data_IF_037530947182
#
_entry.id   IF_037530947182
#
_cell.length_a   1.000
_cell.length_b   1.000
_cell.length_c   1.000
_cell.angle_alpha   90.00
_cell.angle_beta   90.00
_cell.angle_gamma   90.00
#
_symmetry.space_group_name_H-M   'P 1'
#
loop_
_entity.id
_entity.type
_entity.pdbx_description
1 polymer ?
#
# COMPACT_ATOMS: atom_id res chain seq x y z
N UNK A 1 -11.08 3.00 25.53
CA UNK A 1 -10.02 3.01 23.76
C UNK A 1 -9.37 1.59 23.41
N UNK A 2 -9.21 0.57 24.43
CA UNK A 2 -9.06 -0.79 24.19
C UNK A 2 -9.92 -1.42 23.05
N UNK A 3 -11.12 -1.10 23.13
CA UNK A 3 -12.33 -1.68 22.33
C UNK A 3 -12.23 -0.73 20.47
N UNK A 4 -11.92 0.18 21.13
CA UNK A 4 -11.61 0.94 19.46
C UNK A 4 -10.25 0.66 18.88
N UNK A 5 -8.94 0.81 19.50
CA UNK A 5 -8.22 0.02 18.95
C UNK A 5 -8.22 -1.50 18.51
N UNK A 6 -9.03 -2.09 19.29
CA UNK A 6 -8.94 -3.50 18.77
C UNK A 6 -9.95 -3.37 17.14
N UNK A 7 -10.76 -2.33 17.34
CA UNK A 7 -11.43 -2.37 16.30
C UNK A 7 -10.85 -1.60 14.65
N UNK A 8 -10.25 -0.70 14.79
CA UNK A 8 -9.15 -0.13 13.87
C UNK A 8 -7.96 -1.45 13.92
N UNK A 9 -7.53 -1.86 14.63
CA UNK A 9 -6.62 -3.19 14.18
C UNK A 9 -7.86 -4.12 13.43
N UNK A 10 -8.51 -4.73 13.78
CA UNK A 10 -9.28 -5.82 13.02
C UNK A 10 -9.59 -5.55 11.12
N UNK A 11 -10.31 -4.02 11.85
CA UNK A 11 -10.23 -3.33 10.06
C UNK A 11 -9.15 -3.76 8.98
N UNK A 12 -8.02 -3.03 9.67
CA UNK A 12 -6.90 -2.81 8.80
C UNK A 12 -6.22 -4.30 8.67
N UNK A 13 -6.43 -5.44 9.68
CA UNK A 13 -5.84 -6.67 9.69
C UNK A 13 -6.78 -7.25 8.32
N UNK A 14 -8.40 -7.28 8.43
CA UNK A 14 -8.58 -8.12 8.04
C UNK A 14 -8.82 -7.17 5.90
N UNK A 15 -8.59 -5.60 5.90
CA UNK A 15 -7.79 -5.49 4.06
C UNK A 15 -6.46 -5.69 4.00
N UNK A 16 -5.77 -5.98 4.89
CA UNK A 16 -4.46 -6.82 4.60
C UNK A 16 -4.65 -7.98 4.24
N UNK A 17 -5.24 -8.69 4.98
CA UNK A 17 -5.54 -10.33 4.56
C UNK A 17 -6.12 -10.86 3.63
N UNK A 18 -7.30 -9.95 2.92
CA UNK A 18 -7.75 -9.30 1.76
C UNK A 18 -6.72 -9.25 0.61
N UNK A 19 -5.99 -8.19 0.74
CA UNK A 19 -5.02 -8.03 -0.55
C UNK A 19 -4.04 -8.97 -0.30
N UNK A 20 -3.68 -9.67 0.75
CA UNK A 20 -2.74 -11.13 0.24
C UNK A 20 -3.38 -11.69 -0.36
N UNK A 21 -4.42 -12.49 -0.36
CA UNK A 21 -5.45 -13.27 -1.12
C UNK A 21 -4.87 -12.92 -2.56
N UNK A 22 -5.64 -11.99 -2.72
CA UNK A 22 -5.84 -11.58 -4.17
C UNK A 22 -4.33 -11.26 -4.68
N UNK A 23 -3.38 -11.40 -3.69
CA UNK A 23 -1.40 -11.49 -4.60
C UNK A 23 -1.42 -12.51 -4.59
N UNK A 24 -1.95 -13.48 -3.47
CA UNK A 24 -1.47 -15.18 -3.95
C UNK A 24 -2.48 -15.61 -5.03
N UNK A 25 -3.35 -15.27 -5.05
CA UNK A 25 -3.71 -15.62 -6.59
C UNK A 25 -3.44 -15.45 -7.72
N UNK A 26 -2.81 -13.76 -8.02
CA UNK A 26 -2.26 -12.83 -8.92
C UNK A 26 -0.85 -14.39 -9.11
N UNK A 27 -0.38 -14.49 -8.11
CA UNK A 27 1.09 -15.03 -7.82
C UNK A 27 1.17 -16.55 -8.98
N UNK A 28 -0.30 -17.15 -7.66
CA UNK A 28 -0.32 -19.05 -8.67
C UNK A 28 -0.52 -18.46 -10.03
N UNK A 29 -1.20 -17.68 -10.64
CA UNK A 29 -1.87 -17.17 -12.15
C UNK A 29 -0.49 -17.20 -13.44
N UNK A 30 0.23 -16.23 -12.67
CA UNK A 30 1.33 -15.94 -13.16
C UNK A 30 2.61 -17.07 -13.12
N UNK A 31 2.80 -17.73 -11.86
CA UNK A 31 3.88 -19.01 -12.10
C UNK A 31 3.35 -20.29 -13.05
N UNK A 32 1.47 -20.19 -12.98
CA UNK A 32 1.12 -21.20 -13.62
C UNK A 32 1.23 -21.33 -15.00
N UNK A 33 0.98 -19.56 -15.74
CA UNK A 33 1.18 -19.65 -17.04
C UNK A 33 2.74 -19.77 -17.81
N UNK A 34 3.77 -19.37 -16.49
CA UNK A 34 4.91 -19.46 -16.99
C UNK A 34 5.69 -20.94 -16.56
N UNK A 35 5.14 -22.00 -15.87
CA UNK A 35 5.35 -23.11 -15.58
C UNK A 35 6.47 -23.59 -14.44
N UNK A 36 6.42 -22.48 -13.43
CA UNK A 36 6.96 -22.48 -12.33
C UNK A 36 6.79 -22.86 -11.14
N UNK A 37 5.00 -23.44 -11.38
CA UNK A 37 4.44 -24.05 -10.19
C UNK A 37 5.43 -24.55 -9.42
N UNK A 38 5.49 -25.08 -8.49
CA UNK A 38 6.10 -26.00 -7.40
C UNK A 38 7.48 -26.04 -7.00
N UNK A 39 8.01 -25.14 -8.10
CA UNK A 39 9.44 -24.69 -7.80
C UNK A 39 10.48 -23.68 -7.32
N UNK A 40 11.47 -23.52 -7.25
CA UNK A 40 12.14 -22.68 -5.88
C UNK A 40 11.40 -20.72 -6.31
N UNK A 41 10.95 -20.40 -7.15
CA UNK A 41 10.68 -19.26 -7.50
C UNK A 41 9.02 -19.31 -6.89
N UNK A 42 8.14 -20.01 -6.68
CA UNK A 42 6.81 -20.49 -6.26
C UNK A 42 7.48 -20.22 -4.80
N UNK A 43 8.52 -21.11 -3.88
CA UNK A 43 8.69 -21.09 -2.53
C UNK A 43 9.11 -18.95 -1.75
N UNK A 44 10.02 -19.13 -2.87
CA UNK A 44 10.73 -17.79 -2.47
C UNK A 44 9.15 -16.43 -2.77
N UNK A 45 8.76 -16.67 -3.61
CA UNK A 45 7.39 -15.57 -4.03
C UNK A 45 6.28 -15.95 -2.75
N UNK A 46 6.05 -16.99 -2.63
CA UNK A 46 5.34 -17.17 -1.21
C UNK A 46 5.92 -16.71 0.18
N UNK A 47 7.07 -17.00 0.32
CA UNK A 47 8.03 -16.49 1.03
C UNK A 47 8.05 -15.08 1.28
N UNK A 48 8.10 -14.16 0.00
CA UNK A 48 7.98 -13.00 0.59
C UNK A 48 6.45 -12.12 0.59
N UNK A 49 5.32 -13.13 0.33
CA UNK A 49 3.94 -12.46 0.48
C UNK A 49 3.72 -12.68 1.85
N UNK A 50 4.31 -13.26 2.60
CA UNK A 50 4.27 -13.93 3.84
C UNK A 50 4.99 -12.80 4.57
N UNK A 51 6.21 -12.34 4.37
CA UNK A 51 6.83 -11.45 5.05
C UNK A 51 6.14 -10.17 4.49
N UNK A 52 5.61 -9.71 3.13
CA UNK A 52 4.68 -8.35 3.09
C UNK A 52 3.54 -8.61 4.06
N UNK A 53 2.55 -9.63 4.22
CA UNK A 53 1.67 -9.72 5.00
C UNK A 53 1.66 -9.37 6.80
N UNK A 54 2.81 -10.14 7.31
CA UNK A 54 3.28 -9.71 8.31
C UNK A 54 3.65 -8.49 8.55
N UNK A 55 4.39 -7.74 7.55
CA UNK A 55 4.62 -6.28 7.53
C UNK A 55 3.26 -5.65 7.57
N UNK A 56 2.27 -5.76 6.96
CA UNK A 56 1.06 -5.32 6.47
C UNK A 56 0.26 -5.09 8.08
N UNK A 57 0.54 -6.59 8.85
CA UNK A 57 -0.21 -6.30 10.35
C UNK A 57 0.45 -5.92 11.18
N UNK A 58 1.73 -6.01 11.28
CA UNK A 58 2.37 -5.07 12.14
C UNK A 58 2.04 -3.95 11.99
N UNK A 59 1.89 -3.26 10.83
CA UNK A 59 1.61 -1.98 10.49
C UNK A 59 0.16 -1.29 10.80
N UNK A 60 -0.89 -2.47 10.56
CA UNK A 60 -2.05 -2.26 10.87
C UNK A 60 -2.14 -1.96 12.57
N UNK A 61 -1.34 -3.16 13.20
CA UNK A 61 -1.05 -2.11 14.89
C UNK A 61 -0.79 -1.21 15.18
N UNK A 62 0.71 -0.25 14.00
CA UNK A 62 0.69 0.78 14.64
C UNK A 62 -0.31 1.81 14.25
N UNK A 63 -0.79 1.47 12.97
CA UNK A 63 -2.26 2.13 13.09
C UNK A 63 -3.25 2.71 14.02
N UNK A 64 -3.46 1.41 14.95
CA UNK A 64 -4.46 1.33 15.50
C UNK A 64 -4.05 1.67 17.18
N UNK A 65 -2.59 1.70 17.34
CA UNK A 65 -2.00 2.79 18.64
C UNK A 65 -1.98 3.73 18.51
N UNK A 66 -1.72 4.55 17.00
CA UNK A 66 -2.02 5.87 16.61
C UNK A 66 -3.20 5.95 16.79
N UNK A 67 -4.39 5.50 16.25
CA UNK A 67 -5.60 6.24 16.91
C UNK A 67 -5.93 5.77 17.87
N UNK A 68 -5.60 5.07 18.96
CA UNK A 68 -6.03 5.08 20.29
C UNK A 68 -5.46 6.23 21.08
N UNK A 69 -3.84 6.65 20.48
CA UNK A 69 -3.17 7.72 21.27
C UNK A 69 -4.09 8.98 21.13
N UNK A 70 -4.33 9.35 19.60
CA UNK A 70 -5.14 10.50 19.11
C UNK A 70 -6.42 10.43 19.87
N UNK A 71 -7.04 9.74 20.08
CA UNK A 71 -8.51 9.83 20.57
C UNK A 71 -7.97 9.85 22.05
N UNK A 72 -7.10 9.39 22.42
CA UNK A 72 -6.78 9.96 24.39
C UNK A 72 -6.35 11.67 24.21
N UNK A 73 -5.35 11.66 23.29
CA UNK A 73 -5.18 13.50 23.09
C UNK A 73 -6.28 14.11 23.23
N UNK A 74 -7.43 13.89 22.10
CA UNK A 74 -8.73 14.50 21.69
C UNK A 74 -9.74 14.40 23.56
N UNK A 75 -9.34 13.37 23.76
CA UNK A 75 -10.35 13.35 25.06
C UNK A 75 -9.68 14.08 26.16
N UNK A 76 -8.67 14.22 26.19
CA UNK A 76 -7.86 15.10 27.05
C UNK A 76 -8.41 16.43 27.26
N UNK A 77 -8.22 17.27 26.14
CA UNK A 77 -8.39 18.22 25.09
C UNK A 77 -9.80 18.69 25.28
N UNK A 78 -10.37 17.65 25.44
CA UNK A 78 -12.25 17.88 25.63
C UNK A 78 -12.22 18.13 27.29
N UNK A 79 -11.64 17.08 28.16
CA UNK A 79 -12.05 17.38 29.51
C UNK A 79 -11.73 18.98 30.08
N UNK A 80 -10.42 19.09 29.41
CA UNK A 80 -9.50 20.69 30.03
C UNK A 80 -10.64 21.79 29.36
N UNK A 81 -11.17 21.85 28.11
CA UNK A 81 -12.21 22.46 27.68
C UNK A 81 -13.16 22.77 28.14
N UNK A 82 -13.72 21.37 28.97
CA UNK A 82 -15.35 21.40 29.93
C UNK A 82 -14.51 21.57 31.18
N UNK A 83 -13.54 21.77 31.49
CA UNK A 83 -13.51 22.10 32.81
C UNK A 83 -13.31 24.02 33.00
N UNK A 84 -12.44 24.18 32.00
CA UNK A 84 -12.77 25.72 31.63
C UNK A 84 -14.08 26.56 31.68
N UNK A 85 -14.88 25.72 30.64
CA UNK A 85 -16.08 26.10 30.65
C UNK A 85 -17.00 26.12 31.95
N UNK A 86 -16.45 25.06 32.52
CA UNK A 86 -17.24 24.93 34.12
C UNK A 86 -17.02 25.62 34.93
N UNK A 87 -15.54 26.17 35.10
CA UNK A 87 -14.43 27.69 35.73
C UNK A 87 -15.43 28.91 35.39
N UNK A 88 -15.95 28.57 34.02
CA UNK A 88 -16.57 30.16 33.61
C UNK A 88 -17.85 30.37 33.22
N UNK A 89 -18.70 29.48 34.39
CA UNK A 89 -19.87 29.83 34.68
C UNK A 89 -21.30 28.95 34.18
N UNK A 90 -20.25 28.15 32.79
CA UNK A 90 -21.44 27.54 31.59
C UNK A 90 -22.14 26.55 32.28
N UNK A 91 -23.45 26.38 31.95
CA UNK A 91 -24.62 25.20 32.48
C UNK A 91 -23.71 23.94 32.22
N UNK A 92 -24.14 23.07 33.05
CA UNK A 92 -23.50 21.85 33.35
C UNK A 92 -24.09 20.78 32.10
N UNK A 93 -25.96 21.39 31.53
CA UNK A 93 -26.06 20.54 30.61
C UNK A 93 -25.81 20.54 28.99
N UNK A 94 -25.43 22.03 29.42
CA UNK A 94 -25.09 22.78 27.51
C UNK A 94 -23.12 21.53 27.76
N UNK A 95 -22.64 22.18 28.46
CA UNK A 95 -21.43 21.38 28.55
C UNK A 95 -21.32 20.25 28.46
N UNK A 96 -22.11 19.08 28.94
CA UNK A 96 -22.22 17.58 28.69
C UNK A 96 -22.37 17.61 27.03
N UNK A 97 -23.68 18.52 26.75
CA UNK A 97 -23.86 17.82 25.07
C UNK A 97 -22.72 18.12 24.04
N UNK A 98 -21.99 19.19 24.44
CA UNK A 98 -21.03 19.97 23.86
C UNK A 98 -19.92 18.25 24.39
N UNK A 99 -19.67 18.13 25.44
CA UNK A 99 -18.43 16.98 25.36
C UNK A 99 -18.85 15.63 24.94
N UNK A 100 -20.51 15.28 24.37
CA UNK A 100 -20.99 14.27 24.09
C UNK A 100 -20.43 14.63 22.72
N UNK A 101 -20.59 15.68 22.40
CA UNK A 101 -20.68 15.60 20.10
C UNK A 101 -19.30 15.71 20.36
N UNK A 102 -18.55 16.44 20.84
CA UNK A 102 -17.08 16.47 20.40
C UNK A 102 -16.42 14.98 20.85
N UNK A 103 -16.26 14.15 21.91
CA UNK A 103 -16.18 12.44 22.25
C UNK A 103 -16.53 11.25 20.70
N UNK A 104 -17.55 12.17 20.15
CA UNK A 104 -18.74 11.69 18.79
C UNK A 104 -17.35 11.44 17.40
N UNK A 105 -17.41 13.11 17.26
CA UNK A 105 -16.77 13.75 16.28
C UNK A 105 -14.96 12.61 16.71
N UNK A 106 -14.78 13.18 17.75
CA UNK A 106 -13.52 12.27 17.73
C UNK A 106 -13.32 11.03 16.87
N UNK A 107 -13.68 9.84 17.71
CA UNK A 107 -13.97 8.53 17.15
C UNK A 107 -14.38 8.35 16.02
N UNK A 108 -15.44 9.30 15.40
CA UNK A 108 -15.58 9.44 13.81
C UNK A 108 -14.49 9.78 13.21
N UNK A 109 -13.85 10.67 13.74
CA UNK A 109 -12.33 11.16 12.88
C UNK A 109 -11.31 9.77 13.21
N UNK A 110 -10.90 9.43 14.19
CA UNK A 110 -9.99 8.59 14.18
C UNK A 110 -10.32 7.10 13.20
N UNK A 111 -11.70 6.77 13.55
CA UNK A 111 -11.98 5.42 12.29
C UNK A 111 -11.92 6.07 10.95
N UNK A 112 -12.14 7.37 10.45
CA UNK A 112 -12.15 7.38 9.16
C UNK A 112 -10.60 7.71 8.71
N UNK A 113 -9.39 8.19 9.30
CA UNK A 113 -8.13 8.78 9.52
C UNK A 113 -7.46 7.41 9.15
N UNK A 114 -7.92 6.00 10.41
CA UNK A 114 -7.72 4.50 10.52
C UNK A 114 -7.97 3.92 9.20
N UNK A 115 -8.72 4.22 8.45
CA UNK A 115 -9.06 3.31 7.16
C UNK A 115 -8.71 3.77 6.23
N UNK A 116 -7.87 5.01 6.07
CA UNK A 116 -7.11 5.81 5.07
C UNK A 116 -5.94 5.46 4.84
N UNK A 117 -5.77 4.95 6.02
CA UNK A 117 -3.88 4.49 6.09
C UNK A 117 -3.21 3.10 5.35
N UNK A 118 -4.39 2.63 5.26
CA UNK A 118 -4.14 0.70 4.83
C UNK A 118 -4.04 0.90 2.95
N UNK A 119 -4.24 1.86 2.59
CA UNK A 119 -4.55 1.99 1.23
C UNK A 119 -3.18 1.71 0.37
N UNK A 120 -2.19 1.77 1.02
CA UNK A 120 -0.60 1.60 0.25
C UNK A 120 -0.50 0.04 0.08
N UNK A 121 0.20 0.55 -1.77
CA UNK A 121 -0.14 -1.06 -2.46
C UNK A 121 1.67 -2.02 -1.67
N UNK A 122 0.87 -2.67 -0.59
CA UNK A 122 1.91 -3.85 -0.11
C UNK A 122 1.84 -4.94 -0.83
N UNK A 123 1.92 -5.32 -1.99
CA UNK A 123 1.64 -6.42 -2.29
C UNK A 123 1.89 -6.44 -4.03
N UNK A 124 1.68 -4.67 -4.56
CA UNK A 124 2.09 -4.17 -5.88
C UNK A 124 3.53 -5.37 -6.22
N UNK A 125 3.25 -5.50 -7.55
CA UNK A 125 4.62 -6.24 -8.13
C UNK A 125 5.11 -7.34 -7.81
N UNK A 126 4.81 -8.37 -6.85
CA UNK A 126 5.21 -9.65 -6.40
C UNK A 126 5.62 -10.34 -7.21
N UNK A 127 4.50 -10.43 -8.38
CA UNK A 127 4.88 -11.68 -9.35
C UNK A 127 5.41 -11.14 -10.91
N UNK A 128 5.40 -9.93 -11.07
CA UNK A 128 6.05 -9.26 -11.75
C UNK A 128 7.91 -8.90 -11.13
N UNK A 129 8.05 -8.73 -10.04
CA UNK A 129 9.50 -9.02 -9.86
C UNK A 129 10.19 -10.38 -9.93
N UNK A 130 9.44 -11.15 -9.56
CA UNK A 130 9.62 -12.73 -9.45
C UNK A 130 9.92 -13.28 -11.15
N UNK A 131 8.81 -12.84 -11.71
CA UNK A 131 9.29 -13.16 -13.19
C UNK A 131 10.25 -12.34 -14.11
N UNK A 132 10.76 -11.11 -13.68
CA UNK A 132 11.74 -9.98 -13.94
C UNK A 132 13.26 -11.25 -13.58
N UNK A 133 12.76 -11.16 -12.22
CA UNK A 133 14.07 -11.30 -11.71
C UNK A 133 14.70 -12.90 -12.47
N UNK A 134 13.82 -14.00 -12.82
CA UNK A 134 14.30 -15.15 -13.39
C UNK A 134 14.44 -15.20 -14.75
N UNK A 135 13.51 -14.36 -15.60
CA UNK A 135 13.75 -13.93 -17.11
C UNK A 135 15.47 -13.51 -17.17
N UNK A 136 15.65 -12.85 -16.19
CA UNK A 136 16.92 -12.36 -16.43
C UNK A 136 18.34 -12.89 -16.18
N UNK A 137 17.86 -14.42 -15.38
CA UNK A 137 18.86 -15.58 -15.12
C UNK A 137 18.82 -16.51 -16.07
N UNK A 138 17.69 -16.65 -16.89
CA UNK A 138 17.47 -17.56 -17.95
C UNK A 138 18.06 -16.91 -19.56
N UNK A 139 17.84 -15.08 -19.41
CA UNK A 139 18.76 -14.93 -20.19
C UNK A 139 20.33 -14.19 -20.41
N UNK A 140 20.67 -14.78 -19.22
CA UNK A 140 21.94 -14.67 -19.06
C UNK A 140 23.00 -15.95 -19.12
N UNK A 141 21.80 -17.31 -19.01
CA UNK A 141 22.14 -18.77 -18.99
C UNK A 141 22.09 -18.73 -20.95
N UNK A 142 21.13 -18.39 -21.22
CA UNK A 142 21.20 -18.64 -23.07
C UNK A 142 22.53 -17.98 -23.41
N UNK A 143 22.86 -16.29 -22.91
CA UNK A 143 24.03 -15.95 -23.58
C UNK A 143 25.46 -16.67 -23.68
N UNK A 144 25.74 -17.78 -22.81
CA UNK A 144 26.51 -18.55 -23.33
C UNK A 144 26.51 -20.02 -24.07
N UNK A 145 25.53 -19.98 -24.50
CA UNK A 145 25.24 -21.10 -25.70
C UNK A 145 25.42 -20.28 -27.09
N UNK A 146 25.81 -20.47 -27.96
CA UNK A 146 26.37 -20.17 -29.18
C UNK A 146 25.16 -19.95 -29.68
N UNK A 147 24.22 -19.02 -30.27
CA UNK A 147 23.13 -18.68 -30.50
C UNK A 147 23.61 -18.40 -32.41
N UNK A 148 23.80 -19.38 -33.24
CA UNK A 148 23.64 -18.45 -34.26
C UNK A 148 23.18 -17.54 -35.15
N UNK A 149 23.96 -16.17 -35.60
CA UNK A 149 23.56 -15.16 -36.05
C UNK A 149 22.12 -15.02 -36.40
N UNK A 150 20.88 -14.52 -36.39
CA UNK A 150 20.35 -13.73 -37.54
C UNK A 150 20.86 -12.37 -37.30
N UNK A 151 21.04 -11.74 -38.07
CA UNK A 151 21.71 -10.30 -38.24
C UNK A 151 20.07 -9.87 -39.00
N UNK A 152 19.53 -9.25 -38.77
CA UNK A 152 18.46 -8.28 -39.35
C UNK A 152 18.54 -7.08 -38.57
N UNK A 153 19.88 -6.28 -39.13
CA UNK A 153 19.76 -4.92 -38.81
C UNK A 153 19.12 -4.03 -39.97
N UNK A 154 18.24 -3.64 -39.72
CA UNK A 154 16.82 -2.73 -40.66
C UNK A 154 17.26 -1.30 -39.55
N UNK A 155 18.82 -0.80 -40.18
CA UNK A 155 18.97 0.40 -40.07
C UNK A 155 18.36 1.03 -40.89
N UNK A 156 16.94 2.05 -40.54
CA UNK A 156 16.27 3.22 -41.43
C UNK A 156 16.84 4.22 -40.55
N UNK A 157 17.95 4.35 -41.94
CA UNK A 157 18.62 5.77 -41.85
C UNK A 157 17.52 6.60 -42.38
N UNK A 158 17.14 7.56 -41.53
CA UNK A 158 15.98 8.66 -41.87
C UNK A 158 17.27 9.42 -42.31
N UNK A 159 17.32 10.40 -43.76
CA UNK A 159 18.13 11.18 -43.75
C UNK A 159 17.32 12.39 -43.20
N UNK A 160 17.98 13.65 -42.62
CA UNK A 160 17.96 14.84 -42.73
C UNK A 160 17.13 15.86 -44.06
N UNK A 161 16.27 16.32 -44.11
CA UNK A 161 15.63 16.65 -45.40
C UNK A 161 16.06 18.22 -44.91
N UNK A 162 17.27 18.68 -45.96
CA UNK A 162 17.24 19.85 -45.85
C UNK A 162 16.52 20.70 -46.70
N UNK A 163 16.29 22.19 -46.43
CA UNK A 163 16.40 23.13 -46.62
C UNK A 163 15.59 23.49 -48.36
N UNK A 164 14.59 23.89 -48.25
CA UNK A 164 14.55 25.28 -49.34
C UNK A 164 14.87 26.60 -49.24
N UNK A 165 16.01 26.81 -49.72
CA UNK A 165 15.96 27.80 -50.11
C UNK A 165 15.73 28.62 -51.81
N UNK A 166 14.94 29.04 -51.46
CA UNK A 166 14.22 29.75 -53.15
C UNK A 166 14.81 31.37 -53.11
N UNK A 167 15.23 31.79 -53.61
CA UNK A 167 15.74 33.24 -54.49
C UNK A 167 14.54 33.47 -55.12
N UNK A 168 14.38 34.83 -55.59
CA UNK A 168 14.36 36.23 -56.25
C UNK A 168 13.22 36.02 -57.25
N UNK A 169 12.46 36.45 -57.34
CA UNK A 169 11.90 37.81 -58.51
C UNK A 169 10.66 38.51 -57.62
#
# INVERSE_FOLDING_TARGET
YQSQRNAVYSLNAKEVERQAREAERANRFALARNGLLGGSVDIDSNSELNRRTNEGLSKAGGIADAAMSDLQTADENTRSNLVSMATAGTDATTAGQLAASGLRQNMDAARSNASVATGGNLFNDIANAYLYQNLGKYVQGISSSKVPYATNQTTSKIAPQNEYGGSAY
#
